data_IF_804312528828
#
_entry.id   IF_804312528828
#
_cell.length_a   1.000
_cell.length_b   1.000
_cell.length_c   1.000
_cell.angle_alpha   90.00
_cell.angle_beta   90.00
_cell.angle_gamma   90.00
#
_symmetry.space_group_name_H-M   'P 1'
#
loop_
_entity.id
_entity.type
_entity.pdbx_description
1 polymer ?
#
# COMPACT_ATOMS: atom_id res chain seq x y z
N UNK A 1 35.67 60.44 -17.19
CA UNK A 1 34.76 60.06 -18.23
C UNK A 1 34.69 59.01 -18.03
N UNK A 2 34.01 58.46 -16.68
CA UNK A 2 32.46 58.19 -16.79
C UNK A 2 32.19 57.02 -17.21
N UNK A 3 32.17 55.85 -16.97
CA UNK A 3 31.94 54.30 -17.69
C UNK A 3 30.99 53.44 -17.01
N UNK A 4 29.78 53.62 -16.06
CA UNK A 4 28.85 53.32 -15.45
C UNK A 4 28.56 51.67 -15.50
N UNK A 5 29.36 50.73 -14.00
CA UNK A 5 29.29 49.29 -14.07
C UNK A 5 27.73 49.04 -14.15
N UNK A 6 27.02 48.48 -14.39
CA UNK A 6 25.88 48.17 -14.61
C UNK A 6 25.77 46.83 -13.97
N UNK A 7 25.71 46.46 -12.81
CA UNK A 7 25.12 45.36 -12.09
C UNK A 7 24.00 44.31 -12.45
N UNK A 8 24.54 43.26 -13.23
CA UNK A 8 23.38 42.66 -13.26
C UNK A 8 23.33 41.82 -12.69
N UNK A 9 22.05 41.31 -11.76
CA UNK A 9 21.20 40.62 -10.62
C UNK A 9 21.22 39.33 -11.29
N UNK A 10 22.00 38.25 -10.17
CA UNK A 10 21.58 37.12 -10.87
C UNK A 10 20.16 36.77 -10.58
N UNK A 11 19.31 36.16 -11.48
CA UNK A 11 18.23 35.41 -11.71
C UNK A 11 18.99 34.52 -10.70
N UNK A 12 18.16 33.91 -9.69
CA UNK A 12 17.97 33.09 -8.80
C UNK A 12 16.76 31.99 -9.63
N UNK A 13 17.10 31.56 -10.21
CA UNK A 13 16.13 29.87 -10.48
C UNK A 13 15.66 29.37 -9.40
N UNK A 14 14.52 29.30 -9.13
CA UNK A 14 13.55 28.84 -8.41
C UNK A 14 14.00 27.11 -9.17
N UNK A 15 14.78 26.30 -8.29
CA UNK A 15 14.33 24.88 -8.35
C UNK A 15 12.68 24.51 -8.11
N UNK A 16 12.30 23.89 -9.24
CA UNK A 16 11.19 23.48 -9.29
C UNK A 16 11.63 22.44 -8.82
N UNK A 17 10.82 21.70 -7.17
CA UNK A 17 11.40 20.78 -6.52
C UNK A 17 10.84 19.28 -7.28
N UNK A 18 11.50 18.41 -8.01
CA UNK A 18 11.50 16.99 -9.00
C UNK A 18 10.03 16.87 -8.29
N UNK A 19 9.14 16.50 -9.62
CA UNK A 19 7.74 16.25 -9.34
C UNK A 19 8.15 14.71 -9.08
N UNK A 20 8.09 13.89 -7.87
CA UNK A 20 8.08 12.80 -7.31
C UNK A 20 7.55 12.14 -9.01
N UNK A 21 7.59 11.52 -9.44
CA UNK A 21 7.17 10.65 -10.50
C UNK A 21 6.47 9.29 -9.46
N UNK A 22 4.73 9.43 -10.04
CA UNK A 22 4.09 8.37 -9.25
C UNK A 22 4.26 7.25 -9.31
N UNK A 23 4.83 6.31 -8.36
CA UNK A 23 4.99 4.77 -8.84
C UNK A 23 3.99 4.25 -9.13
N UNK A 24 4.25 3.02 -10.30
CA UNK A 24 3.16 2.01 -10.86
C UNK A 24 3.55 0.95 -9.51
N UNK A 25 2.45 0.42 -9.02
CA UNK A 25 2.10 -0.73 -8.25
C UNK A 25 0.73 -1.67 -9.16
N UNK A 26 1.15 -2.80 -9.67
CA UNK A 26 0.62 -4.21 -10.06
C UNK A 26 0.60 -5.11 -9.60
N UNK A 27 -1.05 -5.31 -8.91
CA UNK A 27 -1.08 -6.92 -8.29
C UNK A 27 -1.05 -7.97 -9.36
N UNK A 28 -0.53 -8.88 -8.81
CA UNK A 28 -0.40 -9.97 -9.68
C UNK A 28 -0.79 -11.42 -9.07
N UNK A 29 -1.05 -12.28 -10.01
CA UNK A 29 -0.82 -13.74 -8.75
C UNK A 29 -0.19 -15.08 -9.55
N UNK A 30 0.81 -14.64 -10.25
CA UNK A 30 1.29 -15.27 -10.82
C UNK A 30 2.95 -15.27 -11.25
N UNK A 31 3.83 -15.88 -11.33
CA UNK A 31 5.48 -15.78 -11.78
C UNK A 31 5.43 -14.67 -13.77
N UNK A 32 4.44 -15.25 -14.17
CA UNK A 32 4.43 -14.94 -15.87
C UNK A 32 4.04 -13.59 -15.45
N UNK A 33 2.75 -13.03 -14.68
CA UNK A 33 2.50 -11.75 -14.38
C UNK A 33 3.73 -11.06 -14.20
N UNK A 34 4.19 -11.19 -12.91
CA UNK A 34 5.28 -10.91 -11.86
C UNK A 34 6.18 -10.09 -13.25
N UNK A 35 6.80 -11.00 -14.10
CA UNK A 35 7.72 -10.80 -14.90
C UNK A 35 7.30 -9.54 -16.21
N UNK A 36 6.14 -9.94 -16.29
CA UNK A 36 5.09 -9.07 -17.61
C UNK A 36 5.34 -7.52 -16.96
N UNK A 37 4.65 -7.12 -15.51
CA UNK A 37 4.26 -6.22 -14.83
C UNK A 37 5.96 -5.45 -14.83
N UNK A 38 6.92 -6.10 -14.17
CA UNK A 38 8.49 -5.13 -14.58
C UNK A 38 8.93 -5.08 -15.58
N UNK A 39 8.50 -5.68 -16.87
CA UNK A 39 8.85 -5.64 -17.95
C UNK A 39 8.08 -3.88 -18.63
N UNK A 40 6.61 -4.09 -18.11
CA UNK A 40 5.99 -2.97 -18.27
C UNK A 40 6.18 -1.63 -17.72
N UNK A 41 7.25 -1.87 -16.36
CA UNK A 41 7.73 -0.41 -16.34
C UNK A 41 6.86 -0.29 -14.63
N UNK A 42 6.51 -1.13 -13.92
CA UNK A 42 6.00 -1.20 -12.42
C UNK A 42 7.68 -1.29 -11.62
N UNK A 43 6.89 -0.08 -10.95
CA UNK A 43 7.82 -0.07 -10.14
C UNK A 43 7.38 -0.81 -8.63
N UNK A 44 6.68 -1.45 -8.35
CA UNK A 44 6.68 -2.23 -7.33
C UNK A 44 5.67 -3.34 -7.66
N UNK A 45 5.63 -4.48 -7.27
CA UNK A 45 4.44 -5.58 -7.26
C UNK A 45 3.49 -6.03 -5.84
N UNK A 46 2.49 -6.05 -5.98
CA UNK A 46 1.58 -6.48 -4.92
C UNK A 46 1.25 -7.95 -5.19
N UNK A 47 1.66 -8.95 -4.78
CA UNK A 47 1.44 -10.49 -4.93
C UNK A 47 0.66 -10.71 -4.06
N UNK A 48 -0.34 -11.72 -5.17
CA UNK A 48 -1.64 -12.30 -4.30
C UNK A 48 -2.11 -13.82 -4.85
N UNK A 49 -2.89 -14.21 -4.37
CA UNK A 49 -3.62 -15.32 -4.90
C UNK A 49 -4.85 -15.11 -4.99
N UNK A 50 -5.96 -15.70 -5.89
CA UNK A 50 -7.15 -15.40 -5.92
C UNK A 50 -7.98 -14.32 -6.07
N UNK A 51 -7.30 -13.33 -7.13
CA UNK A 51 -7.21 -12.43 -7.48
C UNK A 51 -8.81 -12.10 -7.70
N UNK A 52 -9.82 -12.62 -7.83
CA UNK A 52 -11.22 -12.94 -8.15
C UNK A 52 -11.96 -12.27 -7.06
N UNK A 53 -11.65 -13.29 -5.83
CA UNK A 53 -12.24 -12.26 -4.52
C UNK A 53 -11.30 -11.46 -4.00
N UNK A 54 -11.05 -10.46 -4.92
CA UNK A 54 -10.13 -9.23 -4.42
C UNK A 54 -8.52 -9.73 -3.72
N UNK A 55 -8.16 -10.87 -3.82
CA UNK A 55 -6.69 -11.35 -3.39
C UNK A 55 -6.57 -11.67 -2.47
N UNK A 56 -5.96 -12.75 -1.55
CA UNK A 56 -5.37 -13.82 -0.46
C UNK A 56 -4.49 -13.67 -0.24
N UNK A 57 -3.90 -14.51 0.84
CA UNK A 57 -2.19 -14.83 0.69
C UNK A 57 -1.88 -15.81 -0.56
N UNK A 58 -0.95 -15.72 -0.97
CA UNK A 58 -0.40 -16.40 -1.66
C UNK A 58 0.74 -17.45 -1.35
N UNK A 59 1.09 -18.63 -1.86
CA UNK A 59 1.68 -19.40 -1.08
C UNK A 59 3.28 -19.05 -1.27
N UNK A 60 3.68 -19.43 0.03
CA UNK A 60 5.55 -19.22 -0.01
C UNK A 60 6.51 -19.97 -1.11
N UNK A 61 5.54 -21.02 -2.11
CA UNK A 61 6.10 -21.31 -3.15
C UNK A 61 6.06 -20.84 -4.25
N UNK A 62 5.33 -19.80 -4.35
CA UNK A 62 4.64 -18.56 -5.35
C UNK A 62 6.13 -17.39 -4.66
N UNK A 63 5.77 -17.31 -3.83
CA UNK A 63 6.60 -15.66 -3.51
C UNK A 63 7.55 -15.99 -3.66
N UNK A 64 8.46 -16.95 -3.03
CA UNK A 64 10.01 -17.31 -3.84
C UNK A 64 10.19 -17.36 -4.97
N UNK A 65 9.28 -18.23 -6.18
CA UNK A 65 10.05 -18.08 -7.34
C UNK A 65 9.78 -16.50 -8.09
N UNK A 66 8.77 -15.96 -7.61
CA UNK A 66 8.91 -14.70 -7.56
C UNK A 66 9.88 -13.71 -7.20
N UNK A 67 10.35 -13.40 -6.10
CA UNK A 67 10.90 -12.95 -5.42
C UNK A 67 13.10 -13.24 -6.45
N UNK A 68 13.34 -14.69 -6.84
CA UNK A 68 14.14 -15.00 -7.82
C UNK A 68 13.90 -14.34 -9.51
N UNK A 69 12.50 -14.09 -9.94
CA UNK A 69 12.31 -13.57 -11.15
C UNK A 69 12.51 -12.14 -11.45
N UNK A 70 11.91 -11.44 -10.31
CA UNK A 70 11.69 -9.53 -10.42
C UNK A 70 13.02 -8.92 -9.70
N UNK A 71 13.29 -7.84 -9.97
CA UNK A 71 14.48 -7.14 -8.76
C UNK A 71 13.35 -5.99 -8.52
N UNK A 72 12.08 -5.53 -9.11
CA UNK A 72 11.27 -4.43 -8.32
C UNK A 72 11.02 -4.79 -7.09
N UNK A 73 10.74 -4.03 -5.81
CA UNK A 73 9.93 -4.45 -4.56
C UNK A 73 8.96 -5.47 -4.61
N UNK A 74 8.41 -6.34 -3.73
CA UNK A 74 7.85 -7.21 -3.94
C UNK A 74 6.75 -7.04 -2.65
N UNK A 75 5.36 -6.57 -2.43
CA UNK A 75 4.90 -6.50 -1.30
C UNK A 75 3.71 -7.45 -1.32
N UNK A 76 3.62 -8.29 -0.08
CA UNK A 76 2.86 -9.36 -0.07
C UNK A 76 1.59 -9.50 0.45
N UNK A 77 0.14 -9.76 0.02
CA UNK A 77 -1.02 -10.18 0.57
C UNK A 77 -1.08 -11.37 1.73
N UNK A 78 -1.15 -10.35 2.91
CA UNK A 78 -1.96 -11.57 4.03
C UNK A 78 -3.29 -10.92 4.58
N UNK A 79 -4.13 -12.26 3.52
CA UNK A 79 -5.42 -11.99 4.15
C UNK A 79 -5.98 -13.74 3.67
N UNK A 80 -6.45 -14.40 5.04
CA UNK A 80 -6.42 -15.28 5.25
C UNK A 80 -7.66 -16.37 4.04
N UNK A 81 -9.03 -15.47 3.75
CA UNK A 81 -9.67 -15.84 2.98
C UNK A 81 -10.64 -14.45 2.34
N UNK A 82 -11.29 -14.81 0.77
CA UNK A 82 -12.20 -13.92 1.01
C UNK A 82 -13.06 -13.50 1.96
N UNK A 83 -14.40 -12.41 1.23
CA UNK A 83 -15.49 -12.12 2.24
C UNK A 83 -14.79 -10.91 2.72
N UNK A 84 -15.59 -10.57 4.03
CA UNK A 84 -15.32 -9.81 5.19
C UNK A 84 -13.78 -9.27 5.50
N UNK A 85 -13.80 -8.12 6.63
CA UNK A 85 -12.24 -8.88 7.27
C UNK A 85 -12.11 -8.49 8.42
N UNK A 86 -13.45 -8.94 9.17
CA UNK A 86 -13.30 -9.44 10.90
C UNK A 86 -12.93 -10.95 10.51
N UNK A 87 -12.05 -10.85 11.34
CA UNK A 87 -11.38 -12.32 11.61
C UNK A 87 -11.87 -12.83 12.91
N UNK A 88 -11.29 -14.50 12.99
CA UNK A 88 -11.58 -15.19 14.67
C UNK A 88 -9.95 -15.24 14.84
N UNK A 89 -10.37 -15.17 16.08
CA UNK A 89 -8.44 -15.63 16.71
C UNK A 89 -7.74 -16.61 15.94
N UNK A 90 -7.99 -17.61 15.40
CA UNK A 90 -7.40 -18.82 14.35
C UNK A 90 -6.80 -18.14 13.13
N UNK A 91 -7.98 -16.90 12.67
CA UNK A 91 -7.84 -16.72 11.38
C UNK A 91 -6.00 -15.46 11.48
N UNK A 92 -6.25 -14.69 12.92
CA UNK A 92 -5.47 -13.96 13.08
C UNK A 92 -3.83 -15.03 13.44
N UNK A 93 -4.57 -15.88 14.09
CA UNK A 93 -3.20 -17.14 14.38
C UNK A 93 -2.54 -16.91 12.92
N UNK A 94 -3.52 -17.92 11.49
CA UNK A 94 -2.73 -17.72 10.29
C UNK A 94 -2.06 -16.83 9.57
N UNK A 95 -2.55 -15.45 10.02
CA UNK A 95 -1.95 -14.15 9.92
C UNK A 95 -1.07 -13.85 9.80
N UNK A 96 -0.65 -14.21 11.16
CA UNK A 96 0.85 -13.79 12.03
C UNK A 96 1.96 -15.01 11.54
N UNK A 97 1.20 -15.90 11.55
CA UNK A 97 2.18 -17.02 10.88
C UNK A 97 3.06 -17.13 9.34
N UNK A 98 1.72 -16.01 8.62
CA UNK A 98 1.75 -16.08 7.27
C UNK A 98 2.89 -14.97 7.37
N UNK A 99 2.90 -13.53 7.88
CA UNK A 99 3.65 -12.32 8.38
C UNK A 99 5.36 -12.94 8.40
N UNK A 100 5.43 -13.81 9.38
CA UNK A 100 6.45 -14.33 9.68
C UNK A 100 7.56 -15.12 8.55
N UNK A 101 6.77 -15.99 7.66
CA UNK A 101 6.86 -16.78 6.53
C UNK A 101 7.18 -15.95 5.39
N UNK A 102 6.42 -14.90 4.73
CA UNK A 102 6.76 -13.66 4.05
C UNK A 102 8.35 -13.15 4.38
N UNK A 103 8.17 -12.23 5.89
CA UNK A 103 9.64 -11.40 6.31
C UNK A 103 10.78 -12.57 6.03
N UNK A 104 11.04 -14.06 6.60
CA UNK A 104 11.88 -14.44 6.50
C UNK A 104 12.04 -15.03 4.52
N UNK A 105 10.91 -15.20 4.09
CA UNK A 105 11.59 -15.15 2.70
C UNK A 105 12.13 -13.95 1.91
N UNK A 106 12.42 -12.94 2.10
CA UNK A 106 12.78 -11.17 2.11
C UNK A 106 11.77 -11.05 1.23
N UNK A 107 10.67 -10.59 1.39
CA UNK A 107 9.64 -9.73 0.33
C UNK A 107 10.02 -8.35 1.47
N UNK A 108 9.73 -7.45 0.16
CA UNK A 108 9.64 -6.25 0.72
C UNK A 108 8.62 -5.15 1.17
N UNK A 109 7.77 -5.54 1.92
CA UNK A 109 6.74 -5.63 2.89
C UNK A 109 5.20 -6.29 2.68
N UNK A 110 4.35 -5.95 3.63
CA UNK A 110 3.11 -6.31 3.41
C UNK A 110 1.66 -5.91 3.01
N UNK A 111 0.63 -6.37 2.86
CA UNK A 111 -0.63 -5.56 2.59
C UNK A 111 -1.41 -6.72 3.56
N UNK A 112 -2.59 -5.65 4.04
CA UNK A 112 -3.68 -6.37 4.82
C UNK A 112 -4.35 -5.48 5.45
N UNK A 113 -5.64 -5.79 6.20
CA UNK A 113 -6.16 -4.75 6.81
C UNK A 113 -7.53 -5.47 7.49
N UNK A 114 -7.86 -4.79 8.51
CA UNK A 114 -9.01 -5.41 9.71
C UNK A 114 -9.89 -4.51 9.82
N UNK A 115 -10.95 -5.07 10.46
CA UNK A 115 -12.14 -4.32 10.74
C UNK A 115 -12.71 -4.93 11.56
N UNK A 116 -13.59 -4.04 12.86
CA UNK A 116 -14.15 -4.94 13.55
C UNK A 116 -15.88 -4.78 13.43
N UNK A 117 -16.65 -5.49 13.87
CA UNK A 117 -17.87 -5.81 13.74
C UNK A 117 -18.83 -4.86 13.46
N UNK A 118 -18.19 -3.02 13.80
CA UNK A 118 -19.15 -2.08 13.65
C UNK A 118 -18.24 -1.81 11.91
N UNK A 119 -17.23 -2.60 11.73
CA UNK A 119 -16.92 -1.43 10.19
C UNK A 119 -15.73 -0.72 10.67
N UNK A 120 -15.15 -0.33 11.71
CA UNK A 120 -14.16 0.53 12.21
C UNK A 120 -12.77 -0.16 12.08
N UNK A 121 -11.51 0.30 11.82
CA UNK A 121 -10.28 -0.82 12.04
C UNK A 121 -10.60 -1.23 13.38
N UNK A 122 -10.18 -2.19 13.47
CA UNK A 122 -9.67 -2.72 14.44
C UNK A 122 -8.05 -2.27 14.68
N UNK A 123 -7.92 -1.36 15.50
CA UNK A 123 -6.65 -1.24 15.95
C UNK A 123 -5.59 -1.92 16.92
N UNK A 124 -6.68 -2.45 17.63
CA UNK A 124 -5.58 -3.56 18.41
C UNK A 124 -4.98 -5.01 17.75
N UNK A 125 -5.77 -5.49 16.99
CA UNK A 125 -5.45 -6.25 16.03
C UNK A 125 -4.78 -5.57 14.70
N UNK A 126 -4.84 -4.22 14.47
CA UNK A 126 -3.77 -3.71 13.50
C UNK A 126 -2.39 -3.62 14.05
N UNK A 127 -2.39 -2.89 15.11
CA UNK A 127 -1.13 -2.77 15.88
C UNK A 127 -0.45 -4.38 16.00
N UNK A 128 -0.71 -4.87 16.21
CA UNK A 128 -0.20 -6.48 16.56
C UNK A 128 0.46 -6.80 15.27
N UNK A 129 -0.36 -6.90 14.11
CA UNK A 129 -0.16 -7.34 12.60
C UNK A 129 1.25 -6.14 12.38
N UNK A 130 1.25 -4.58 12.95
CA UNK A 130 2.24 -3.96 12.42
C UNK A 130 2.98 -4.27 12.65
N UNK A 131 3.23 -5.02 14.26
CA UNK A 131 3.95 -5.33 15.49
C UNK A 131 5.14 -6.42 14.68
N UNK A 132 4.53 -7.52 13.81
CA UNK A 132 4.39 -8.79 13.78
C UNK A 132 5.43 -8.69 12.56
N UNK A 133 4.88 -7.94 11.82
CA UNK A 133 5.42 -7.20 10.63
C UNK A 133 6.74 -6.89 10.19
N UNK A 134 7.20 -5.93 11.66
CA UNK A 134 8.48 -5.49 11.72
C UNK A 134 9.68 -6.18 11.58
N UNK A 135 10.78 -5.58 10.78
CA UNK A 135 10.74 -4.09 10.15
C UNK A 135 10.20 -3.70 8.85
N UNK A 136 9.40 -4.88 8.03
CA UNK A 136 8.62 -4.61 6.66
C UNK A 136 7.42 -3.42 6.63
N UNK A 137 7.25 -2.52 5.94
CA UNK A 137 6.44 -1.35 5.82
C UNK A 137 4.74 -2.43 5.38
N UNK A 138 4.16 -1.67 6.21
CA UNK A 138 2.74 -2.37 6.26
C UNK A 138 1.80 -1.32 5.33
N UNK A 139 1.27 -1.89 4.35
CA UNK A 139 -0.29 -1.16 3.34
C UNK A 139 -1.34 -1.46 4.03
N UNK A 140 -2.32 -1.13 4.28
CA UNK A 140 -3.40 -1.29 4.61
C UNK A 140 -4.39 -1.52 2.96
N UNK A 141 -5.18 -2.45 2.55
CA UNK A 141 -6.11 -2.51 1.19
C UNK A 141 -7.19 -2.16 1.68
N UNK A 142 -7.83 -2.26 0.62
CA UNK A 142 -8.95 -1.49 0.15
C UNK A 142 -10.06 -2.03 1.19
N UNK A 143 -9.92 -2.99 2.02
CA UNK A 143 -10.94 -2.94 3.39
C UNK A 143 -11.05 -1.35 3.98
N UNK A 144 -10.08 -0.42 3.89
CA UNK A 144 -10.72 0.81 4.02
C UNK A 144 -11.49 1.30 3.24
N UNK A 145 -12.18 0.87 2.17
CA UNK A 145 -13.31 1.14 1.33
C UNK A 145 -14.32 0.44 1.40
N UNK A 146 -14.79 -0.14 2.73
CA UNK A 146 -15.82 -0.80 3.44
C UNK A 146 -15.97 -0.07 4.80
N UNK A 147 -14.82 0.43 5.39
CA UNK A 147 -15.01 1.19 6.69
C UNK A 147 -16.11 2.00 6.74
N UNK A 148 -16.86 2.28 7.83
CA UNK A 148 -18.03 3.75 8.71
C UNK A 148 -17.61 4.64 7.99
N UNK A 149 -16.15 4.82 7.96
CA UNK A 149 -15.87 6.28 7.94
C UNK A 149 -14.26 6.71 7.61
N UNK A 150 -13.94 6.68 5.93
CA UNK A 150 -12.18 6.78 5.56
C UNK A 150 -11.83 7.42 6.65
N UNK A 151 -11.84 8.80 6.79
CA UNK A 151 -11.16 9.45 7.17
C UNK A 151 -10.45 9.08 8.77
N UNK A 152 -11.60 8.18 9.73
CA UNK A 152 -11.15 7.81 10.63
C UNK A 152 -10.20 6.37 10.54
N UNK A 153 -10.47 5.96 9.56
CA UNK A 153 -10.03 5.08 9.25
C UNK A 153 -8.37 5.09 8.79
N UNK A 154 -8.19 5.87 7.95
CA UNK A 154 -6.88 6.48 7.45
C UNK A 154 -6.00 7.12 9.11
N UNK A 155 -6.59 7.80 10.14
CA UNK A 155 -6.00 8.43 11.51
C UNK A 155 -5.69 7.02 12.54
N UNK A 156 -6.79 6.16 11.83
CA UNK A 156 -6.18 4.64 13.03
C UNK A 156 -5.44 3.79 12.38
N UNK A 157 -5.13 4.08 11.11
CA UNK A 157 -4.21 3.08 10.24
C UNK A 157 -2.48 3.97 10.62
N UNK A 158 -2.75 5.60 10.78
CA UNK A 158 -1.94 6.35 11.08
C UNK A 158 -1.11 6.08 12.47
N UNK A 159 -2.25 6.22 13.39
CA UNK A 159 -2.11 5.72 14.85
C UNK A 159 -1.09 4.08 15.03
N UNK A 160 -1.14 3.09 14.07
CA UNK A 160 -1.20 1.87 14.20
C UNK A 160 0.39 2.08 13.62
N UNK A 161 0.73 2.79 12.72
CA UNK A 161 2.45 3.02 12.28
C UNK A 161 2.26 2.09 10.72
N UNK A 162 1.06 2.28 10.14
CA UNK A 162 0.57 1.68 8.66
C UNK A 162 1.90 2.62 8.00
N UNK A 163 2.60 2.23 6.98
CA UNK A 163 3.08 3.27 5.77
C UNK A 163 2.48 3.66 5.18
N UNK A 164 1.37 3.11 4.19
CA UNK A 164 -0.02 3.18 3.53
C UNK A 164 -1.09 2.51 3.39
N UNK A 165 -2.23 3.56 2.38
CA UNK A 165 -2.85 2.94 2.57
C UNK A 165 -3.74 2.68 1.17
N UNK A 166 -4.07 1.99 0.25
CA UNK A 166 -4.93 1.43 -0.80
C UNK A 166 -6.23 1.52 -0.64
N UNK A 167 -6.78 2.54 -1.71
CA UNK A 167 -7.77 3.00 -1.55
C UNK A 167 -8.57 3.53 -2.76
N UNK A 168 -9.84 3.40 -3.35
CA UNK A 168 -10.63 4.05 -4.26
C UNK A 168 -11.54 5.09 -4.02
N UNK A 169 -11.17 5.55 -2.67
CA UNK A 169 -11.74 6.52 -2.01
C UNK A 169 -13.10 6.18 -1.37
N UNK A 170 -13.38 4.85 -1.21
CA UNK A 170 -14.75 4.24 -0.65
C UNK A 170 -15.91 4.41 -2.18
N UNK A 171 -15.58 4.38 -2.89
CA UNK A 171 -15.99 4.39 -4.34
C UNK A 171 -15.76 3.06 -5.08
N UNK A 172 -16.29 2.48 -6.45
CA UNK A 172 -15.88 1.87 -7.43
C UNK A 172 -14.85 1.91 -7.52
N UNK A 173 -14.52 2.30 -8.31
CA UNK A 173 -13.63 2.75 -9.12
C UNK A 173 -12.70 4.02 -8.55
N UNK A 174 -11.26 3.92 -8.47
CA UNK A 174 -10.93 5.25 -8.03
C UNK A 174 -10.38 6.93 -8.88
N UNK A 175 -10.79 6.79 -10.07
CA UNK A 175 -12.03 8.36 -10.77
C UNK A 175 -13.44 8.15 -9.89
N UNK A 176 -13.74 7.68 -9.90
CA UNK A 176 -15.19 7.44 -9.38
C UNK A 176 -14.98 8.18 -7.53
N UNK A 177 -13.82 7.94 -7.24
CA UNK A 177 -13.48 8.24 -6.00
C UNK A 177 -12.88 9.41 -5.74
N UNK A 178 -12.64 10.37 -6.83
CA UNK A 178 -11.26 11.28 -6.93
C UNK A 178 -11.22 12.25 -5.62
N UNK A 179 -12.82 12.67 -5.70
CA UNK A 179 -12.95 14.04 -4.56
C UNK A 179 -12.90 13.32 -3.34
N UNK A 180 -12.92 11.93 -2.99
CA UNK A 180 -12.32 11.56 -1.63
C UNK A 180 -11.39 11.57 -1.77
N UNK A 181 -10.31 10.34 -2.20
CA UNK A 181 -9.18 10.70 -2.31
C UNK A 181 -8.44 12.25 -2.32
N UNK A 182 -8.73 12.86 -2.74
CA UNK A 182 -7.93 14.26 -2.33
C UNK A 182 -8.52 14.42 -0.69
N UNK A 183 -9.58 14.39 -0.50
CA UNK A 183 -9.27 14.71 1.33
C UNK A 183 -8.73 13.72 1.81
N UNK A 184 -8.89 12.63 1.58
CA UNK A 184 -7.64 11.66 2.00
C UNK A 184 -5.91 12.13 1.77
N UNK A 185 -5.83 12.52 0.95
CA UNK A 185 -4.70 13.29 0.73
C UNK A 185 -3.88 13.99 1.76
N UNK A 186 -4.87 14.73 1.80
CA UNK A 186 -4.95 16.24 2.53
C UNK A 186 -5.07 15.91 3.82
N UNK A 187 -5.95 15.48 4.39
CA UNK A 187 -5.98 14.66 5.62
C UNK A 187 -4.68 13.66 6.03
N UNK A 188 -3.90 13.11 5.13
CA UNK A 188 -2.61 12.05 5.52
C UNK A 188 -1.72 13.64 5.83
N UNK A 189 -1.53 14.68 5.27
CA UNK A 189 -0.88 15.73 5.36
C UNK A 189 0.80 14.88 4.94
N UNK A 190 0.67 13.89 4.27
CA UNK A 190 2.27 13.35 3.93
C UNK A 190 2.80 12.23 4.72
N UNK A 191 2.37 12.55 6.31
CA UNK A 191 2.34 11.63 7.27
C UNK A 191 1.87 9.70 6.86
N UNK A 192 0.95 9.43 5.79
CA UNK A 192 0.81 8.15 5.66
C UNK A 192 0.78 8.63 4.51
N UNK A 193 1.03 7.52 3.39
CA UNK A 193 1.00 7.83 2.00
C UNK A 193 -0.49 7.09 1.28
N UNK A 194 -0.97 7.52 0.78
CA UNK A 194 -2.23 7.00 -0.57
C UNK A 194 -1.87 6.63 -1.39
N UNK A 195 -2.09 5.59 -1.78
CA UNK A 195 -2.32 5.17 -3.08
C UNK A 195 -3.34 4.78 -3.72
N UNK A 196 -3.68 5.52 -4.37
CA UNK A 196 -4.97 5.13 -5.34
C UNK A 196 -5.10 3.93 -6.18
N UNK A 197 -6.17 3.50 -5.86
CA UNK A 197 -6.36 2.13 -7.04
C UNK A 197 -8.04 1.33 -6.58
N UNK A 198 -8.12 0.71 -7.87
CA UNK A 198 -9.05 -0.04 -7.92
C UNK A 198 -9.95 0.10 -9.30
N UNK A 199 -10.54 -0.31 -10.19
CA UNK A 199 -10.87 0.21 -11.48
C UNK A 199 -10.50 -0.61 -12.51
#
# INVERSE_FOLDING_TARGET
MDGADEGALPHRAASMGSARSAGLEICVDSVASAAAAQSGGASRLELCANLIEGGTTPSIGLLSVVLRTVSIPVHVMVRPRGGDFLYSPEEVEVMLAEIGSIRQAGAAGVVLGVLDAAGAVDESLLLRLVEASAPLPVTFHRAINVSCNLIEALEACRRCGVARILTSGGAPTAPEGAQALRRLVDAAAGRLLVAAGGG
#
